data_IF_517111548521
#
_entry.id   IF_517111548521
#
_cell.length_a   1.000
_cell.length_b   1.000
_cell.length_c   1.000
_cell.angle_alpha   90.00
_cell.angle_beta   90.00
_cell.angle_gamma   90.00
#
_symmetry.space_group_name_H-M   'P 1'
#
loop_
_entity.id
_entity.type
_entity.pdbx_description
1 polymer ?
#
# COMPACT_ATOMS: atom_id res chain seq x y z
N UNK A 1 4.83 12.79 16.27
CA UNK A 1 4.08 13.32 15.12
C UNK A 1 3.90 12.64 13.50
N UNK A 2 3.03 12.48 13.16
CA UNK A 2 3.26 11.42 11.63
C UNK A 2 3.28 12.76 10.59
N UNK A 3 4.05 12.46 9.92
CA UNK A 3 4.38 13.84 8.63
C UNK A 3 3.36 13.34 7.84
N UNK A 4 3.09 14.45 6.56
CA UNK A 4 1.75 14.32 5.72
C UNK A 4 2.18 12.49 4.98
N UNK A 5 3.14 12.44 4.69
CA UNK A 5 3.19 11.47 4.20
C UNK A 5 3.24 10.07 4.57
N UNK A 6 3.29 9.95 6.11
CA UNK A 6 2.25 9.24 6.64
C UNK A 6 1.24 9.05 6.23
N UNK A 7 0.59 9.96 6.88
CA UNK A 7 -0.74 10.34 6.48
C UNK A 7 -1.49 9.88 5.57
N UNK A 8 -0.86 10.51 4.65
CA UNK A 8 -1.56 9.80 2.79
C UNK A 8 -1.49 8.34 2.84
N UNK A 9 -0.43 8.30 3.35
CA UNK A 9 0.06 6.18 3.40
C UNK A 9 -1.10 5.41 4.06
N UNK A 10 -1.39 5.94 5.21
CA UNK A 10 -2.63 5.37 5.94
C UNK A 10 -3.91 6.13 5.54
N UNK A 11 -3.97 7.13 5.31
CA UNK A 11 -5.21 7.40 4.08
C UNK A 11 -5.51 6.14 3.01
N UNK A 12 -4.42 5.99 2.25
CA UNK A 12 -4.70 5.06 0.94
C UNK A 12 -5.16 3.89 1.26
N UNK A 13 -4.52 3.11 2.50
CA UNK A 13 -4.74 1.86 2.84
C UNK A 13 -6.12 2.10 3.78
N UNK A 14 -6.39 3.06 3.94
CA UNK A 14 -7.69 2.65 4.57
C UNK A 14 -9.28 2.12 3.70
N UNK A 15 -8.88 1.33 2.78
CA UNK A 15 -10.09 1.30 1.81
C UNK A 15 -9.06 -0.40 1.40
N UNK A 16 -10.44 -1.24 1.53
CA UNK A 16 -10.70 -2.75 0.95
C UNK A 16 -9.76 -3.10 0.05
N UNK A 17 -9.86 -2.23 -1.05
CA UNK A 17 -9.58 -2.65 -2.19
C UNK A 17 -7.91 -2.54 -2.31
N UNK A 18 -7.72 -1.53 -1.67
CA UNK A 18 -6.10 -1.05 -1.86
C UNK A 18 -5.26 -1.44 -0.82
N UNK A 19 -5.92 -1.69 0.55
CA UNK A 19 -5.25 -2.39 1.37
C UNK A 19 -4.87 -4.08 1.09
N UNK A 20 -6.00 -4.92 0.32
CA UNK A 20 -6.12 -5.76 -0.74
C UNK A 20 -4.55 -6.13 -1.59
N UNK A 21 -4.67 -5.13 -2.52
CA UNK A 21 -3.52 -4.62 -3.54
C UNK A 21 -2.20 -4.70 -2.82
N UNK A 22 -2.36 -3.77 -1.51
CA UNK A 22 -0.84 -4.33 -0.31
C UNK A 22 -0.42 -5.20 -0.11
N UNK A 23 -1.36 -5.88 0.33
CA UNK A 23 -0.77 -7.20 0.76
C UNK A 23 -0.23 -8.15 -0.34
N UNK A 24 -1.21 -8.50 -1.11
CA UNK A 24 -0.63 -9.23 -2.78
C UNK A 24 1.05 -8.17 -2.69
N UNK A 25 0.85 -6.77 -2.73
CA UNK A 25 2.35 -6.78 -3.72
C UNK A 25 3.27 -6.67 -2.37
N UNK A 26 3.31 -6.87 -1.27
CA UNK A 26 3.73 -7.33 -0.46
C UNK A 26 4.87 -8.89 -0.49
N UNK A 27 3.85 -9.45 -1.18
CA UNK A 27 4.47 -10.71 -1.49
C UNK A 27 5.35 -11.11 -2.30
N UNK A 28 4.90 -10.53 -3.73
CA UNK A 28 5.37 -10.16 -4.94
C UNK A 28 5.50 -9.02 -5.80
N UNK A 29 5.80 -8.60 -6.76
CA UNK A 29 5.38 -7.65 -7.94
C UNK A 29 4.67 -8.17 -8.72
N UNK A 30 3.34 -7.34 -9.40
CA UNK A 30 2.65 -8.27 -10.04
C UNK A 30 2.15 -6.76 -11.36
N UNK A 31 1.58 -7.17 -12.05
CA UNK A 31 1.38 -6.50 -13.45
C UNK A 31 -0.56 -6.02 -13.00
N UNK A 32 -0.85 -5.48 -13.38
CA UNK A 32 -2.18 -4.78 -13.78
C UNK A 32 -3.30 -6.22 -13.83
N UNK A 33 -3.11 -7.04 -14.70
CA UNK A 33 -3.57 -8.32 -15.13
C UNK A 33 -3.86 -9.19 -13.75
N UNK A 34 -2.38 -9.21 -13.29
CA UNK A 34 -2.35 -10.45 -12.25
C UNK A 34 -3.29 -9.60 -11.28
N UNK A 35 -3.29 -8.09 -10.97
CA UNK A 35 -3.78 -8.14 -9.71
C UNK A 35 -5.46 -8.28 -10.36
N UNK A 36 -5.68 -7.75 -11.27
CA UNK A 36 -6.89 -8.30 -11.74
C UNK A 36 -7.79 -9.22 -11.27
N UNK A 37 -7.23 -10.49 -11.57
CA UNK A 37 -7.38 -11.94 -11.17
C UNK A 37 -7.23 -12.09 -9.81
N UNK A 38 -6.26 -11.39 -8.93
CA UNK A 38 -6.21 -11.90 -7.61
C UNK A 38 -7.30 -11.03 -7.23
N UNK A 39 -7.66 -9.81 -7.19
CA UNK A 39 -8.64 -9.28 -6.72
C UNK A 39 -10.05 -9.28 -7.07
N UNK A 40 -10.09 -10.12 -7.93
CA UNK A 40 -11.86 -10.00 -8.63
C UNK A 40 -11.92 -8.47 -9.46
N UNK A 41 -10.96 -7.31 -9.02
CA UNK A 41 -11.30 -6.14 -9.62
C UNK A 41 -11.37 -6.27 -11.37
N UNK A 42 -12.02 -5.06 -11.85
CA UNK A 42 -11.44 -5.43 -13.45
C UNK A 42 -10.31 -4.03 -13.58
N UNK A 43 -9.78 -4.41 -14.60
CA UNK A 43 -8.18 -3.71 -15.02
C UNK A 43 -8.44 -2.00 -14.60
N UNK A 44 -9.89 -1.24 -14.96
CA UNK A 44 -9.77 -0.11 -14.93
C UNK A 44 -10.04 0.22 -13.81
N UNK A 45 -10.63 -0.57 -12.57
CA UNK A 45 -10.46 0.06 -11.01
C UNK A 45 -8.79 -0.34 -10.40
N UNK A 46 -8.74 -1.40 -10.93
CA UNK A 46 -6.72 -1.80 -10.64
C UNK A 46 -6.16 -0.44 -10.41
N UNK A 47 -6.56 -0.30 -12.10
CA UNK A 47 -5.14 1.25 -12.31
C UNK A 47 -5.68 2.37 -11.35
N UNK A 48 -7.32 2.64 -11.37
CA UNK A 48 -7.89 3.88 -10.71
C UNK A 48 -6.85 3.34 -9.48
N UNK A 49 -7.16 2.28 -8.45
CA UNK A 49 -6.72 2.45 -7.05
C UNK A 49 -5.33 2.00 -7.08
N UNK A 50 -4.54 1.47 -7.64
CA UNK A 50 -3.12 1.94 -7.54
C UNK A 50 -2.48 2.92 -7.61
N UNK A 51 -3.20 3.80 -8.63
CA UNK A 51 -2.86 5.25 -9.13
C UNK A 51 -3.23 5.94 -7.73
N UNK A 52 -4.00 5.95 -7.16
CA UNK A 52 -3.84 6.51 -5.80
C UNK A 52 -2.89 6.01 -4.89
N UNK A 53 -2.73 4.73 -5.15
CA UNK A 53 -1.25 4.61 -3.80
C UNK A 53 -0.10 5.15 -4.41
N UNK A 54 0.18 5.09 -5.14
CA UNK A 54 1.39 5.80 -6.20
C UNK A 54 1.20 6.75 -5.86
N UNK A 55 0.29 7.97 -6.12
CA UNK A 55 0.37 9.32 -5.18
C UNK A 55 0.64 9.31 -4.12
N UNK A 56 0.13 8.35 -3.14
CA UNK A 56 0.23 8.55 -1.34
C UNK A 56 1.97 8.18 -1.33
N UNK A 57 2.43 7.64 -2.34
CA UNK A 57 4.53 7.09 -2.13
C UNK A 57 4.56 5.68 -1.84
N UNK A 58 3.26 4.44 -1.47
CA UNK A 58 3.04 3.22 -1.19
C UNK A 58 3.74 2.42 -2.54
N UNK A 59 3.81 2.70 -3.63
CA UNK A 59 3.88 2.27 -4.54
C UNK A 59 4.59 2.48 -6.01
N UNK A 60 5.46 2.26 -6.86
CA UNK A 60 5.90 2.52 -7.83
C UNK A 60 5.01 1.96 -9.28
N UNK A 61 4.92 2.32 -10.22
CA UNK A 61 4.72 2.09 -11.77
C UNK A 61 5.21 2.40 -12.32
N UNK A 62 5.40 0.98 -13.36
CA UNK A 62 6.23 1.26 -14.59
C UNK A 62 4.94 0.49 -15.77
N UNK A 63 5.07 1.83 -16.40
CA UNK A 63 4.52 1.34 -17.80
C UNK A 63 5.33 0.76 -19.03
N UNK A 64 5.08 -0.62 -19.64
CA UNK A 64 5.56 -1.62 -20.59
C UNK A 64 4.26 -2.06 -21.11
N UNK A 65 4.62 -0.99 -22.64
CA UNK A 65 3.28 -0.81 -23.47
C UNK A 65 1.68 -0.82 -22.94
N UNK A 66 0.64 -2.04 -22.96
CA UNK A 66 -0.07 -1.19 -22.84
C UNK A 66 -0.76 -2.09 -21.24
N UNK A 67 0.91 -2.41 -20.51
CA UNK A 67 0.48 -3.37 -19.59
C UNK A 67 0.94 -1.96 -18.51
N UNK A 68 1.02 -2.27 -17.33
CA UNK A 68 1.31 -1.39 -15.94
C UNK A 68 2.30 -2.87 -15.02
N UNK A 69 3.74 -2.40 -14.33
CA UNK A 69 4.00 -3.26 -13.15
C UNK A 69 3.85 -2.59 -12.40
N UNK A 70 3.38 -2.90 -11.03
CA UNK A 70 3.72 -2.43 -9.55
C UNK A 70 4.63 -2.91 -8.63
N UNK A 71 5.38 -2.07 -7.80
CA UNK A 71 5.98 -2.70 -7.10
C UNK A 71 5.74 -1.18 -5.62
N UNK A 72 5.71 -2.13 -4.33
CA UNK A 72 5.94 -1.59 -3.25
C UNK A 72 7.35 -0.44 -2.98
N UNK A 73 7.06 0.60 -3.11
CA UNK A 73 8.02 1.84 -2.45
C UNK A 73 8.85 1.76 -0.99
N UNK A 74 9.53 0.33 -0.70
CA UNK A 74 10.58 0.01 0.11
C UNK A 74 10.84 1.14 1.30
N UNK A 75 10.94 1.92 0.56
CA UNK A 75 11.40 3.25 1.35
C UNK A 75 10.64 3.87 2.39
N UNK A 76 9.49 3.85 1.53
CA UNK A 76 8.12 4.39 1.97
C UNK A 76 7.38 4.08 2.73
N UNK A 77 7.37 2.89 2.60
CA UNK A 77 6.62 1.59 3.28
C UNK A 77 7.99 1.47 4.62
N UNK A 78 8.93 1.22 4.57
CA UNK A 78 9.87 1.44 5.70
C UNK A 78 9.55 2.91 6.53
N UNK A 79 9.29 3.95 6.29
CA UNK A 79 8.59 4.90 7.17
C UNK A 79 7.48 4.97 7.95
N UNK A 80 6.67 4.41 6.88
CA UNK A 80 5.00 3.83 7.51
C UNK A 80 5.12 3.10 8.70
N UNK A 81 5.87 1.75 8.64
CA UNK A 81 6.56 0.76 9.19
C UNK A 81 7.37 1.28 11.11
N UNK A 82 8.01 2.28 10.10
CA UNK A 82 9.09 2.86 11.63
C UNK A 82 7.81 4.20 12.03
N UNK A 83 6.99 4.90 12.01
CA UNK A 83 5.65 4.99 12.47
C UNK A 83 4.85 4.38 13.64
N UNK A 84 4.66 3.29 12.68
CA UNK A 84 3.85 2.35 13.66
C UNK A 84 5.00 1.37 14.97
N UNK A 85 5.90 1.55 14.62
CA UNK A 85 7.15 0.65 15.72
C UNK A 85 7.01 2.16 16.68
N UNK A 86 7.32 3.17 16.53
CA UNK A 86 7.80 4.14 17.13
C UNK A 86 6.40 3.99 18.64
N UNK A 87 5.64 3.74 17.66
CA UNK A 87 3.99 4.15 18.61
C UNK A 87 4.07 2.76 19.31
N UNK A 88 4.13 1.60 19.25
CA UNK A 88 3.90 0.26 19.79
C UNK A 88 5.09 0.20 20.66
N UNK A 89 6.88 1.07 20.80
CA UNK A 89 7.50 1.31 22.13
C UNK A 89 6.54 2.22 23.17
N UNK A 90 5.38 2.86 22.86
CA UNK A 90 5.05 3.85 23.71
C UNK A 90 3.90 2.93 24.45
N UNK A 91 3.51 1.77 23.91
CA UNK A 91 2.32 1.26 24.53
C UNK A 91 2.52 0.61 25.62
N UNK A 92 1.90 0.53 26.63
CA UNK A 92 2.12 -0.25 28.06
C UNK A 92 1.33 -1.40 27.55
N UNK A 93 1.98 -2.50 28.46
CA UNK A 93 1.33 -3.58 28.12
C UNK A 93 0.07 -3.66 28.78
N UNK A 94 -1.03 -4.14 27.77
CA UNK A 94 -2.43 -4.53 28.69
C UNK A 94 -2.51 -5.01 30.06
N UNK A 95 -3.27 -3.91 30.87
CA UNK A 95 -3.45 -3.85 32.31
C UNK A 95 -4.66 -5.19 32.07
N UNK A 96 -4.34 -5.91 33.37
CA UNK A 96 -5.47 -7.44 33.43
C UNK A 96 -6.56 -6.44 34.36
N UNK A 97 -7.35 -6.53 34.01
CA UNK A 97 -8.73 -5.82 35.08
C UNK A 97 -8.87 -7.02 36.18
#
# INVERSE_FOLDING_TARGET
MASKDTIRMISALADERRLKIFEILADSDRDDRKLSEMTGLDIDTVREQTRIMEEAGLLTACEDGDRFDYNLDAKQVAVLTGFFELMLNKCSPPKCC
#
